data_IF_074274990502
#
_entry.id   IF_074274990502
#
_cell.length_a   1.000
_cell.length_b   1.000
_cell.length_c   1.000
_cell.angle_alpha   90.00
_cell.angle_beta   90.00
_cell.angle_gamma   90.00
#
_symmetry.space_group_name_H-M   'P 1'
#
loop_
_entity.id
_entity.type
_entity.pdbx_description
1 polymer ?
#
# COMPACT_ATOMS: atom_id res chain seq x y z
N UNK A 1 -11.20 -12.11 22.54
CA UNK A 1 -11.79 -11.81 21.04
C UNK A 1 -11.33 -10.62 20.38
N UNK A 2 -12.13 -10.14 21.68
CA UNK A 2 -12.27 -8.19 20.92
C UNK A 2 -11.11 -7.61 20.53
N UNK A 3 -10.09 -7.77 21.56
CA UNK A 3 -8.48 -7.08 21.28
C UNK A 3 -8.01 -7.80 19.95
N UNK A 4 -8.53 -8.82 20.01
CA UNK A 4 -7.82 -9.44 18.32
C UNK A 4 -8.84 -9.05 16.93
N UNK A 5 -9.38 -8.62 17.19
CA UNK A 5 -10.62 -8.32 16.06
C UNK A 5 -10.25 -6.55 15.99
N UNK A 6 -10.18 -5.78 16.87
CA UNK A 6 -9.45 -4.28 17.30
C UNK A 6 -7.81 -4.46 16.92
N UNK A 7 -7.08 -4.89 17.01
CA UNK A 7 -5.75 -4.66 16.17
C UNK A 7 -5.79 -5.20 14.85
N UNK A 8 -6.60 -6.57 14.70
CA UNK A 8 -6.64 -6.96 12.95
C UNK A 8 -7.21 -5.61 11.93
N UNK A 9 -8.02 -4.99 12.94
CA UNK A 9 -8.80 -3.45 12.31
C UNK A 9 -7.61 -2.24 12.32
N UNK A 10 -6.83 -1.99 13.39
CA UNK A 10 -5.86 -1.30 13.20
C UNK A 10 -4.93 -1.78 11.95
N UNK A 11 -4.50 -3.19 12.27
CA UNK A 11 -3.14 -3.12 11.24
C UNK A 11 -3.47 -3.45 9.66
N UNK A 12 -4.72 -3.55 9.43
CA UNK A 12 -5.53 -3.56 8.05
C UNK A 12 -5.96 -2.06 7.48
N UNK A 13 -6.03 -1.05 8.84
CA UNK A 13 -6.39 0.23 8.60
C UNK A 13 -4.84 0.49 7.94
N UNK A 14 -4.07 0.42 8.95
CA UNK A 14 -2.66 0.74 8.62
C UNK A 14 -1.73 0.72 7.69
N UNK A 15 -1.99 -0.40 6.74
CA UNK A 15 -2.35 -1.59 5.88
C UNK A 15 -2.81 -0.79 4.20
N UNK A 16 -4.11 -0.81 4.13
CA UNK A 16 -4.77 0.36 3.98
C UNK A 16 -4.39 1.72 3.16
N UNK A 17 -3.69 2.51 4.43
CA UNK A 17 -2.59 3.61 3.77
C UNK A 17 -1.66 3.57 3.60
N UNK A 18 -0.59 2.93 3.98
CA UNK A 18 0.64 2.60 4.21
C UNK A 18 0.89 1.99 2.85
N UNK A 19 0.22 0.90 2.32
CA UNK A 19 0.30 0.10 0.59
C UNK A 19 0.20 1.03 0.02
N UNK A 20 -0.85 2.09 -0.26
CA UNK A 20 -1.44 3.21 -1.45
C UNK A 20 -0.03 4.48 -1.74
N UNK A 21 0.64 4.86 -0.61
CA UNK A 21 1.36 5.86 0.09
C UNK A 21 2.61 5.36 -0.97
N UNK A 22 3.71 3.68 -0.10
CA UNK A 22 4.56 3.12 -0.64
C UNK A 22 4.13 3.14 -2.34
N UNK A 23 3.10 2.55 -3.05
CA UNK A 23 2.91 2.09 -3.96
C UNK A 23 3.35 3.46 -4.81
N UNK A 24 2.39 4.51 -4.22
CA UNK A 24 2.56 5.63 -4.99
C UNK A 24 4.07 6.41 -5.11
N UNK A 25 4.93 6.32 -4.49
CA UNK A 25 6.06 7.04 -4.25
C UNK A 25 7.04 5.99 -5.04
N UNK A 26 7.11 4.85 -4.96
CA UNK A 26 7.83 3.71 -6.06
C UNK A 26 7.22 3.63 -7.46
N UNK A 27 6.15 4.18 -7.84
CA UNK A 27 5.84 3.93 -9.04
C UNK A 27 5.85 5.32 -9.21
N UNK A 28 6.22 6.52 -8.61
CA UNK A 28 6.84 7.84 -9.04
C UNK A 28 8.56 7.69 -8.84
N UNK A 29 8.76 7.21 -8.43
CA UNK A 29 10.70 6.61 -8.54
C UNK A 29 11.10 6.19 -9.70
N UNK A 30 10.38 4.97 -9.83
CA UNK A 30 10.42 4.03 -11.24
C UNK A 30 9.98 4.89 -12.55
N UNK A 31 8.66 5.32 -12.72
CA UNK A 31 8.95 6.48 -13.46
C UNK A 31 9.69 6.97 -13.85
N UNK A 32 10.41 8.17 -12.76
CA UNK A 32 11.17 9.43 -12.87
C UNK A 32 12.61 8.68 -13.31
N UNK A 33 13.15 7.55 -12.56
CA UNK A 33 14.25 6.52 -12.85
C UNK A 33 14.29 6.12 -14.40
N UNK A 34 13.41 5.68 -14.31
CA UNK A 34 13.46 4.53 -16.20
C UNK A 34 13.02 5.55 -17.45
N UNK A 35 12.07 6.40 -16.88
CA UNK A 35 11.42 7.25 -17.87
C UNK A 35 11.51 8.38 -17.92
N UNK A 36 12.18 9.12 -19.15
CA UNK A 36 12.69 10.93 -19.14
C UNK A 36 11.57 11.56 -19.55
N UNK A 37 10.37 10.78 -19.66
CA UNK A 37 9.27 11.36 -20.16
C UNK A 37 8.78 11.89 -19.11
N UNK A 38 8.49 11.46 -18.22
CA UNK A 38 7.73 11.32 -17.02
C UNK A 38 8.26 12.29 -15.84
N UNK A 39 7.31 13.62 -16.72
CA UNK A 39 7.22 15.03 -15.81
C UNK A 39 7.31 16.14 -16.70
N UNK A 40 7.56 15.58 -18.16
CA UNK A 40 8.70 16.55 -19.12
C UNK A 40 6.64 17.49 -20.08
N UNK A 41 6.91 19.03 -19.96
CA UNK A 41 5.66 19.13 -21.11
C UNK A 41 5.45 18.63 -22.37
N UNK A 42 4.39 17.66 -22.28
CA UNK A 42 3.85 16.71 -22.91
C UNK A 42 2.99 15.22 -22.10
N UNK A 43 3.72 15.15 -21.23
CA UNK A 43 3.47 14.37 -20.64
C UNK A 43 1.84 15.28 -19.99
N UNK A 44 0.66 14.11 -20.40
CA UNK A 44 -0.78 14.89 -19.80
C UNK A 44 -0.75 14.41 -18.50
N UNK A 45 -0.19 14.27 -17.71
CA UNK A 45 -0.09 13.60 -16.41
C UNK A 45 -0.51 12.31 -16.42
N UNK A 46 0.15 11.42 -17.68
CA UNK A 46 0.02 9.75 -17.89
C UNK A 46 0.99 9.27 -16.60
N UNK A 47 1.95 9.13 -16.71
CA UNK A 47 2.83 8.58 -15.43
C UNK A 47 2.21 8.91 -14.01
N UNK A 48 1.95 10.46 -13.20
CA UNK A 48 1.13 10.91 -12.22
C UNK A 48 -0.16 9.82 -12.00
N UNK A 49 -0.67 9.92 -13.09
CA UNK A 49 -2.18 9.20 -13.20
C UNK A 49 -2.12 7.96 -12.98
N UNK A 50 -1.00 7.21 -13.34
CA UNK A 50 -0.39 6.08 -13.93
C UNK A 50 -0.43 5.25 -12.45
N UNK A 51 0.69 6.11 -11.65
CA UNK A 51 1.14 5.97 -10.28
C UNK A 51 -0.38 6.32 -9.35
N UNK A 52 -0.82 7.00 -9.65
CA UNK A 52 -2.43 7.00 -8.52
C UNK A 52 -3.21 5.90 -8.56
N UNK A 53 -3.53 5.29 -10.11
CA UNK A 53 -4.25 4.49 -10.30
C UNK A 53 -3.84 2.97 -10.00
N UNK A 54 -2.32 2.90 -9.62
CA UNK A 54 -1.78 2.10 -9.23
C UNK A 54 -1.79 1.74 -7.76
N UNK A 55 -1.72 2.67 -6.76
CA UNK A 55 -2.16 3.35 -5.37
C UNK A 55 -3.19 3.19 -5.26
N UNK A 56 -4.47 3.43 -5.60
CA UNK A 56 -5.53 3.53 -5.47
C UNK A 56 -5.87 1.76 -5.66
N UNK A 57 -5.47 0.91 -6.82
CA UNK A 57 -5.66 -0.47 -7.13
C UNK A 57 -5.32 -0.81 -5.51
N UNK A 58 -3.55 -0.62 -5.26
CA UNK A 58 -3.11 -1.71 -4.08
C UNK A 58 -3.89 -1.52 -2.53
N UNK A 59 -5.00 -0.29 -2.90
CA UNK A 59 -5.07 -0.18 -1.10
C UNK A 59 -5.91 -1.47 -0.40
N UNK A 60 -6.83 -1.88 -1.25
CA UNK A 60 -7.38 -3.39 -1.01
C UNK A 60 -6.49 -4.41 -0.56
N UNK A 61 -5.10 -4.43 -1.25
CA UNK A 61 -4.41 -5.52 -1.11
C UNK A 61 -3.88 -5.04 0.55
N UNK A 62 -3.15 -3.53 0.42
CA UNK A 62 -2.53 -3.19 1.74
C UNK A 62 -3.55 -3.40 2.73
N UNK A 63 -4.39 -3.44 2.84
CA UNK A 63 -5.71 -3.75 3.94
C UNK A 63 -5.52 -5.26 4.30
N UNK A 64 -5.38 -6.18 3.51
CA UNK A 64 -5.59 -7.68 3.49
C UNK A 64 -4.25 -8.07 4.18
N UNK A 65 -3.40 -7.70 3.39
CA UNK A 65 -1.68 -7.91 4.34
C UNK A 65 -1.53 -7.33 5.44
N UNK A 66 -2.43 -6.40 5.94
CA UNK A 66 -2.19 -5.65 7.56
C UNK A 66 -2.80 -6.53 8.22
N UNK A 67 -4.21 -7.34 8.10
CA UNK A 67 -5.32 -8.34 8.36
C UNK A 67 -4.24 -9.10 8.84
N UNK A 68 -3.76 -9.66 7.69
CA UNK A 68 -3.02 -11.04 7.60
C UNK A 68 -1.62 -10.73 8.94
N UNK A 69 -0.89 -9.86 8.53
CA UNK A 69 0.16 -9.40 9.89
C UNK A 69 -0.43 -9.80 11.07
N UNK A 70 -1.55 -9.02 11.50
CA UNK A 70 -2.13 -9.05 12.90
C UNK A 70 -3.08 -10.25 13.28
N UNK A 71 -3.24 -11.34 12.32
CA UNK A 71 -3.69 -12.69 12.29
C UNK A 71 -2.15 -13.39 12.52
N UNK A 72 -1.32 -13.26 11.76
CA UNK A 72 0.17 -14.12 12.51
C UNK A 72 0.97 -13.67 13.14
N UNK A 73 0.63 -12.29 13.93
CA UNK A 73 1.62 -12.41 15.00
C UNK A 73 0.37 -12.72 16.28
N UNK A 74 -0.67 -13.02 16.26
CA UNK A 74 -1.70 -12.91 17.31
C UNK A 74 -1.25 -15.06 17.32
N UNK A 75 -1.14 -15.31 16.36
CA UNK A 75 -0.96 -16.75 16.08
C UNK A 75 0.08 -17.12 17.01
N UNK A 76 1.25 -16.73 16.53
CA UNK A 76 2.44 -16.62 17.01
C UNK A 76 2.36 -16.64 18.52
N UNK A 77 1.77 -15.50 18.73
CA UNK A 77 1.89 -15.31 20.43
C UNK A 77 1.55 -16.11 21.28
N UNK A 78 0.11 -16.85 20.78
CA UNK A 78 -0.07 -17.81 21.66
C UNK A 78 0.55 -19.44 21.06
N UNK A 79 1.42 -19.50 20.22
CA UNK A 79 2.42 -20.51 20.21
C UNK A 79 3.50 -20.06 21.14
N UNK A 80 4.28 -19.25 21.82
CA UNK A 80 5.03 -18.90 22.80
C UNK A 80 4.53 -19.00 23.50
#
# INVERSE_FOLDING_TARGET
>A
MLRLIVNSLVYGLIGLVTAPILTMIFALTVGYIFDPRCGTPGDSGGCEMGAAAAAVAMALPGFVIGVGIALFRSWRQRKA
#
